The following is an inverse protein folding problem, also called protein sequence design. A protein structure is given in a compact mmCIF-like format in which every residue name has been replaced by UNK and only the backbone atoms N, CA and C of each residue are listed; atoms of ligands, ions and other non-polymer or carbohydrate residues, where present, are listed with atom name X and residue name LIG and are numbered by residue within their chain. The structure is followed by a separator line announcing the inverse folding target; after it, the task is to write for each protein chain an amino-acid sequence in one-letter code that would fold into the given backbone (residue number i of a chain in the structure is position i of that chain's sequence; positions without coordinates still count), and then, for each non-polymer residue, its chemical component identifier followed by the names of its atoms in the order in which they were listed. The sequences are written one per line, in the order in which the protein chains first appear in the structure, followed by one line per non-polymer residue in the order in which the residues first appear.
data_IF_416646722654
#
_entry.id   IF_416646722654
#
_cell.length_a   1.000
_cell.length_b   1.000
_cell.length_c   1.000
_cell.angle_alpha   90.00
_cell.angle_beta   90.00
_cell.angle_gamma   90.00
#
_symmetry.space_group_name_H-M   'P 1'
#
loop_
_entity.id
_entity.type
_entity.pdbx_description
1 polymer ?
#
# COMPACT_ATOMS: atom_id res chain seq x y z
N UNK A 1 31.66 -9.90 4.47
CA UNK A 1 31.81 -9.98 5.36
C UNK A 1 31.96 -8.03 5.77
N UNK A 2 31.53 -7.10 5.16
CA UNK A 2 32.12 -5.83 5.34
C UNK A 2 31.08 -4.74 6.07
N UNK A 3 29.33 -5.05 5.27
CA UNK A 3 28.68 -3.74 4.77
C UNK A 3 27.77 -3.71 6.18
N UNK A 4 27.53 -4.54 7.50
CA UNK A 4 26.96 -3.82 8.67
C UNK A 4 27.69 -3.94 9.83
N UNK A 5 28.77 -3.88 9.97
CA UNK A 5 29.82 -3.35 10.85
C UNK A 5 29.70 -2.16 11.22
N UNK A 6 30.42 -1.62 9.41
CA UNK A 6 29.86 0.14 8.94
C UNK A 6 28.77 0.94 8.71
N UNK A 7 27.50 0.10 9.87
CA UNK A 7 26.55 1.19 9.44
C UNK A 7 26.48 1.61 10.92
N UNK A 8 26.77 2.80 10.96
CA UNK A 8 26.51 3.84 12.10
C UNK A 8 24.99 3.60 12.68
N UNK A 9 24.99 3.53 14.19
CA UNK A 9 23.99 3.02 14.93
C UNK A 9 22.73 4.23 14.74
N UNK A 10 22.89 5.05 13.93
CA UNK A 10 21.40 6.07 13.61
C UNK A 10 21.16 5.38 12.41
N UNK A 11 21.97 4.73 11.41
CA UNK A 11 20.92 3.98 10.22
C UNK A 11 20.71 2.36 10.25
N UNK A 12 20.70 1.71 11.40
CA UNK A 12 20.82 0.44 11.73
C UNK A 12 19.46 -0.21 11.82
N UNK A 13 18.45 0.79 12.08
CA UNK A 13 17.06 0.39 11.58
C UNK A 13 16.02 1.07 10.66
N UNK A 14 16.76 1.50 9.58
CA UNK A 14 15.99 2.52 8.87
C UNK A 14 16.27 1.68 7.58
N UNK A 15 15.40 2.15 6.44
CA UNK A 15 15.32 1.98 5.38
C UNK A 15 16.43 2.47 4.62
N UNK A 16 16.99 1.71 4.34
CA UNK A 16 18.14 3.05 3.39
C UNK A 16 18.22 3.03 1.78
N UNK A 17 18.08 4.09 1.13
CA UNK A 17 17.76 4.64 0.15
C UNK A 17 17.53 3.61 -1.23
N UNK A 18 19.17 3.05 -1.21
CA UNK A 18 18.69 1.78 -2.03
C UNK A 18 17.47 0.54 -2.00
N UNK A 19 16.95 0.27 -0.87
CA UNK A 19 15.88 -0.54 -0.41
C UNK A 19 14.39 0.11 -0.91
N UNK A 20 14.64 1.15 -0.80
CA UNK A 20 13.41 1.99 -1.10
C UNK A 20 12.16 1.39 -1.80
N UNK A 21 12.57 0.89 -3.09
CA UNK A 21 11.83 0.63 -4.54
C UNK A 21 10.64 -0.30 -4.22
N UNK A 22 10.90 -1.43 -3.27
CA UNK A 22 9.91 -2.50 -3.38
C UNK A 22 9.43 -2.08 -1.81
N UNK A 23 10.17 -2.41 -0.73
CA UNK A 23 10.40 -1.92 0.68
C UNK A 23 9.10 -0.96 1.14
N UNK A 24 9.17 0.43 0.38
CA UNK A 24 8.83 1.54 0.50
C UNK A 24 7.21 1.70 -0.08
N UNK A 25 6.46 0.80 -0.64
CA UNK A 25 5.29 0.74 -1.31
C UNK A 25 3.84 0.35 -0.09
N UNK A 26 4.54 -0.25 1.14
CA UNK A 26 3.73 -0.02 2.19
C UNK A 26 4.53 -0.46 3.52
N UNK A 27 4.67 0.71 4.26
CA UNK A 27 5.32 0.41 5.87
C UNK A 27 4.06 0.61 6.88
N UNK A 28 5.04 -0.47 7.95
CA UNK A 28 4.40 -0.52 9.21
C UNK A 28 5.95 -0.02 10.47
N UNK A 29 5.24 0.53 11.25
CA UNK A 29 6.21 0.62 12.30
C UNK A 29 7.18 -0.23 12.85
N UNK A 30 6.63 -1.64 12.88
CA UNK A 30 7.42 -2.31 13.73
C UNK A 30 8.21 -3.43 12.38
N UNK A 31 8.48 -3.29 11.41
CA UNK A 31 9.17 -3.81 10.42
C UNK A 31 10.63 -3.91 11.23
N UNK A 32 11.51 -4.78 10.84
CA UNK A 32 12.96 -4.54 10.04
C UNK A 32 13.79 -4.36 9.34
N UNK A 33 14.81 -3.93 8.72
CA UNK A 33 15.33 -3.49 7.43
C UNK A 33 15.94 -4.51 7.06
N UNK A 34 16.10 -4.27 5.46
CA UNK A 34 16.12 -5.47 4.36
C UNK A 34 17.97 -5.95 4.79
N UNK A 35 18.68 -5.03 4.97
CA UNK A 35 20.14 -5.42 4.80
C UNK A 35 20.06 -6.10 6.74
N UNK A 36 19.31 -6.54 7.07
CA UNK A 36 19.34 -7.83 8.06
C UNK A 36 18.65 -8.38 7.89
N UNK A 37 18.16 -8.77 6.78
CA UNK A 37 17.74 -10.02 5.97
C UNK A 37 19.11 -10.70 5.21
N UNK A 38 19.97 -9.80 4.93
CA UNK A 38 21.08 -9.77 4.00
C UNK A 38 22.01 -10.48 4.53
N UNK A 39 22.21 -10.17 5.97
CA UNK A 39 22.79 -10.45 7.08
C UNK A 39 23.05 -12.06 7.39
N UNK A 40 21.77 -12.22 7.80
CA UNK A 40 21.27 -13.90 8.47
C UNK A 40 21.37 -14.76 7.23
N UNK A 41 20.77 -14.54 5.72
CA UNK A 41 21.59 -15.18 4.67
C UNK A 41 22.63 -15.80 4.64
N UNK A 42 23.19 -14.47 5.11
CA UNK A 42 24.97 -15.01 4.82
C UNK A 42 25.47 -15.64 6.32
N UNK A 43 24.82 -15.37 7.44
CA UNK A 43 25.24 -15.87 8.40
C UNK A 43 25.06 -17.43 8.86
N UNK A 44 23.99 -17.37 8.45
CA UNK A 44 23.49 -18.92 8.40
C UNK A 44 24.11 -19.84 6.76
N UNK A 45 24.85 -19.64 6.13
CA UNK A 45 25.59 -19.88 4.59
C UNK A 45 24.18 -20.11 3.88
N UNK A 46 23.12 -19.58 3.31
CA UNK A 46 21.77 -20.26 3.30
C UNK A 46 22.36 -20.35 1.48
N UNK A 47 22.24 -21.57 0.79
CA UNK A 47 23.02 -21.88 -0.67
C UNK A 47 21.67 -22.06 -1.79
N UNK A 48 22.23 -21.90 -2.36
CA UNK A 48 20.81 -22.46 -3.93
C UNK A 48 20.69 -23.81 -3.56
N UNK A 49 18.92 -23.74 -3.84
CA UNK A 49 18.25 -24.90 -3.52
C UNK A 49 17.43 -25.00 -1.78
N UNK A 50 18.39 -24.30 -1.13
CA UNK A 50 17.18 -24.47 0.30
C UNK A 50 16.19 -23.72 0.19
N UNK A 51 15.51 -23.43 0.76
CA UNK A 51 14.34 -22.78 1.12
C UNK A 51 14.14 -21.84 2.40
N UNK A 52 14.01 -20.69 2.72
CA UNK A 52 13.76 -19.89 3.85
C UNK A 52 12.43 -19.50 3.91
N UNK A 53 11.73 -20.06 5.41
CA UNK A 53 10.75 -19.85 5.78
C UNK A 53 10.71 -18.50 7.12
N UNK A 54 9.98 -17.73 6.59
CA UNK A 54 8.96 -16.91 7.47
C UNK A 54 7.93 -16.96 7.96
N UNK A 55 7.46 -17.23 9.09
CA UNK A 55 6.71 -18.10 9.76
C UNK A 55 5.57 -16.74 9.95
N UNK A 56 5.63 -15.39 9.82
CA UNK A 56 5.30 -14.31 10.48
C UNK A 56 5.84 -12.77 9.27
N UNK A 57 5.61 -13.22 8.21
CA UNK A 57 6.49 -12.32 7.27
C UNK A 57 5.90 -11.03 7.32
N UNK A 58 5.02 -10.77 7.63
CA UNK A 58 4.12 -9.62 8.04
C UNK A 58 4.26 -8.74 6.23
N UNK A 59 4.86 -7.72 6.20
CA UNK A 59 4.34 -7.12 4.93
C UNK A 59 5.73 -7.86 4.04
N UNK A 60 6.70 -8.78 4.23
CA UNK A 60 7.34 -9.94 3.05
C UNK A 60 8.93 -9.22 3.13
N UNK A 61 9.68 -8.91 4.34
CA UNK A 61 10.87 -8.36 4.10
C UNK A 61 11.91 -9.11 3.47
N UNK A 62 11.40 -9.87 4.49
CA UNK A 62 12.28 -11.37 4.43
C UNK A 62 12.21 -12.16 2.55
N UNK A 63 10.60 -12.17 2.18
CA UNK A 63 10.34 -12.83 1.35
C UNK A 63 11.01 -12.03 -0.14
N UNK A 64 11.26 -10.55 0.29
CA UNK A 64 11.23 -9.59 -1.19
C UNK A 64 13.17 -9.77 -1.60
N UNK A 65 13.55 -9.84 0.22
CA UNK A 65 15.39 -9.82 -0.13
C UNK A 65 15.46 -11.34 -0.76
N UNK A 66 14.93 -12.50 -0.21
CA UNK A 66 15.23 -14.04 -0.71
C UNK A 66 14.88 -13.98 -2.19
N UNK A 67 13.93 -12.96 -2.48
CA UNK A 67 13.57 -13.38 -4.28
C UNK A 67 14.55 -12.37 -4.81
N UNK A 68 15.32 -10.73 -4.42
CA UNK A 68 15.97 -9.90 -4.55
C UNK A 68 17.35 -10.88 -4.94
N UNK A 69 17.26 -11.71 -4.22
CA UNK A 69 19.04 -12.18 -4.03
C UNK A 69 18.69 -14.04 -4.58
N UNK A 70 17.93 -13.98 -5.39
CA UNK A 70 17.50 -15.89 -6.35
C UNK A 70 17.29 -16.85 -5.77
N UNK A 71 16.54 -16.87 -3.66
CA UNK A 71 16.39 -17.76 -2.46
C UNK A 71 15.11 -17.68 -2.94
N UNK A 72 14.73 -19.27 -2.74
CA UNK A 72 13.37 -19.66 -2.61
C UNK A 72 12.52 -19.15 -1.19
N UNK A 73 11.95 -18.50 -0.77
CA UNK A 73 11.24 -18.52 0.23
C UNK A 73 9.73 -18.41 0.03
N UNK A 74 9.01 -18.80 1.71
CA UNK A 74 7.77 -18.60 2.07
C UNK A 74 7.52 -18.27 3.25
N UNK A 75 6.33 -17.34 2.79
CA UNK A 75 6.43 -16.50 4.14
C UNK A 75 4.86 -17.41 4.81
N UNK A 76 4.31 -16.83 5.78
CA UNK A 76 3.13 -17.30 6.76
C UNK A 76 2.86 -15.56 7.09
N UNK A 77 1.58 -15.18 7.53
CA UNK A 77 1.08 -14.28 7.46
C UNK A 77 -1.10 -14.26 7.99
N UNK A 78 -1.44 -13.91 9.13
CA UNK A 78 -2.52 -14.20 9.90
C UNK A 78 -3.35 -12.70 9.34
N UNK A 79 -2.44 -11.64 9.50
CA UNK A 79 -3.00 -10.56 9.30
C UNK A 79 -3.41 -9.66 7.67
N UNK A 80 -4.72 -9.71 7.34
CA UNK A 80 -4.79 -9.89 5.65
C UNK A 80 -3.98 -8.77 4.94
N UNK A 81 -3.85 -7.77 5.03
CA UNK A 81 -3.41 -6.33 4.85
C UNK A 81 -1.77 -6.76 4.56
N UNK A 82 -1.42 -6.98 6.07
CA UNK A 82 -0.18 -7.34 5.63
C UNK A 82 0.53 -8.50 4.78
N UNK A 83 -0.25 -9.54 4.77
CA UNK A 83 -0.40 -10.27 3.84
C UNK A 83 -0.26 -9.96 2.19
N UNK A 84 -1.44 -9.11 2.36
CA UNK A 84 -1.74 -8.26 0.53
C UNK A 84 -0.57 -7.67 0.09
N UNK A 85 0.16 -7.17 1.29
CA UNK A 85 1.07 -6.39 1.15
C UNK A 85 2.36 -7.20 0.86
N UNK A 86 2.82 -8.03 1.22
CA UNK A 86 4.06 -9.50 1.16
C UNK A 86 3.84 -10.08 -0.29
N UNK A 87 2.27 -10.23 -0.50
CA UNK A 87 2.14 -11.05 -1.59
C UNK A 87 2.26 -9.79 -3.14
N UNK A 88 1.89 -8.99 -2.81
CA UNK A 88 2.08 -7.69 -4.08
C UNK A 88 3.61 -7.48 -4.00
N UNK A 89 4.25 -6.84 -2.86
CA UNK A 89 6.01 -7.14 -3.08
C UNK A 89 6.70 -8.09 -3.42
N UNK A 90 6.02 -9.47 -3.61
CA UNK A 90 6.62 -10.26 -4.32
C UNK A 90 5.93 -11.07 -5.62
N UNK A 91 5.22 -10.20 -5.94
CA UNK A 91 4.93 -10.37 -7.23
C UNK A 91 5.25 -9.69 -8.02
N UNK A 92 6.44 -9.73 -9.56
CA UNK A 92 7.23 -8.99 -10.38
C UNK A 92 7.24 -9.14 -11.63
N UNK A 93 5.93 -10.35 -12.07
CA UNK A 93 5.33 -10.45 -13.34
C UNK A 93 4.02 -10.04 -13.34
N UNK A 94 4.43 -8.37 -13.16
CA UNK A 94 3.16 -7.10 -13.90
C UNK A 94 3.56 -6.49 -14.94
N UNK A 95 3.29 -6.41 -16.17
CA UNK A 95 3.60 -5.11 -17.39
C UNK A 95 2.57 -4.00 -17.19
N UNK A 96 3.91 -2.83 -16.75
CA UNK A 96 3.46 -1.48 -16.76
C UNK A 96 2.12 -1.32 -17.73
N UNK A 97 2.44 -1.61 -18.81
CA UNK A 97 0.90 -1.32 -19.40
C UNK A 97 -0.21 -1.45 -19.24
N UNK A 98 -0.24 -2.81 -18.29
CA UNK A 98 -1.55 -2.98 -17.47
C UNK A 98 -1.94 -2.14 -16.44
N UNK A 99 -1.14 -2.15 -15.73
CA UNK A 99 -1.07 -1.13 -14.94
C UNK A 99 -1.62 0.70 -15.14
N UNK A 100 -0.73 1.13 -16.72
CA UNK A 100 -1.08 2.47 -16.79
C UNK A 100 -3.11 2.40 -17.37
N UNK A 101 -2.86 1.57 -18.06
CA UNK A 101 -4.50 0.66 -18.49
C UNK A 101 -5.22 0.72 -17.54
N UNK A 102 -5.90 0.16 -16.74
CA UNK A 102 -6.54 0.22 -15.34
C UNK A 102 -6.50 1.31 -14.59
N UNK A 103 -5.16 1.81 -14.33
CA UNK A 103 -5.41 3.30 -13.97
C UNK A 103 -6.12 4.57 -14.26
N UNK A 104 -5.86 4.61 -15.55
CA UNK A 104 -7.04 5.21 -16.55
C UNK A 104 -8.16 4.77 -16.30
N UNK A 105 -8.89 3.72 -16.60
CA UNK A 105 -9.81 3.45 -15.87
C UNK A 105 -10.45 3.66 -14.84
N UNK A 106 -9.74 3.40 -13.56
CA UNK A 106 -10.48 3.53 -12.74
C UNK A 106 -10.12 4.56 -11.76
N UNK A 107 -9.75 6.18 -12.89
CA UNK A 107 -9.64 7.35 -12.33
C UNK A 107 -10.47 7.77 -12.98
N UNK A 108 -10.95 7.46 -14.22
CA UNK A 108 -11.98 8.02 -14.84
C UNK A 108 -13.67 7.38 -14.33
N UNK A 109 -13.85 6.42 -13.68
CA UNK A 109 -14.54 6.08 -13.11
C UNK A 109 -14.70 6.73 -11.40
N UNK A 110 -13.64 7.06 -11.28
CA UNK A 110 -13.55 7.84 -9.41
C UNK A 110 -13.85 9.34 -9.38
N UNK A 111 -13.38 9.72 -10.82
CA UNK A 111 -13.60 11.05 -11.66
C UNK A 111 -15.36 11.74 -11.15
N UNK A 112 -15.60 10.62 -12.14
CA UNK A 112 -17.27 10.60 -12.13
C UNK A 112 -18.38 10.18 -10.92
N UNK A 113 -17.56 9.59 -10.11
CA UNK A 113 -18.17 9.66 -8.84
C UNK A 113 -17.86 10.86 -7.93
N UNK A 114 -16.74 11.12 -7.94
CA UNK A 114 -16.93 11.96 -7.36
C UNK A 114 -17.61 13.30 -7.33
N UNK A 115 -17.94 13.75 -8.58
CA UNK A 115 -18.92 14.89 -9.32
C UNK A 115 -20.06 13.75 -9.02
N UNK A 116 -20.34 13.06 -9.00
CA UNK A 116 -21.93 12.35 -8.21
C UNK A 116 -22.04 12.46 -7.18
N UNK A 117 -21.46 12.81 -6.57
CA UNK A 117 -21.74 12.67 -4.91
C UNK A 117 -21.09 13.89 -4.45
N UNK A 118 -20.34 14.74 -4.85
CA UNK A 118 -19.70 16.33 -4.39
C UNK A 118 -18.81 15.56 -3.97
N UNK A 119 -17.39 15.03 -3.72
CA UNK A 119 -16.19 14.70 -3.64
C UNK A 119 -15.38 15.17 -4.38
N UNK A 120 -15.56 16.50 -5.00
CA UNK A 120 -14.10 16.63 -5.97
C UNK A 120 -13.51 17.01 -5.19
N UNK A 121 -11.98 16.71 -6.18
CA UNK A 121 -10.20 16.97 -5.42
C UNK A 121 -10.31 18.74 -6.47
N UNK A 122 -9.07 19.19 -6.28
CA UNK A 122 -8.69 20.26 -7.13
C UNK A 122 -7.35 19.74 -7.49
N UNK A 123 -7.93 18.68 -8.77
CA UNK A 123 -6.62 17.97 -9.29
C UNK A 123 -6.00 19.03 -10.50
N UNK A 124 -5.08 19.50 -10.46
CA UNK A 124 -4.36 20.46 -11.67
C UNK A 124 -4.11 19.27 -12.64
N UNK A 125 -3.80 17.91 -13.03
CA UNK A 125 -3.85 16.56 -13.20
C UNK A 125 -4.86 16.58 -14.45
N UNK A 126 -6.39 16.72 -13.89
CA UNK A 126 -7.68 16.65 -14.54
C UNK A 126 -8.49 17.99 -14.52
N UNK A 127 -7.91 19.13 -14.16
CA UNK A 127 -8.41 20.27 -14.68
C UNK A 127 -9.54 20.54 -16.16
N UNK A 128 -8.99 19.69 -16.99
CA UNK A 128 -10.19 19.48 -18.19
C UNK A 128 -10.17 18.17 -19.22
N UNK A 129 -10.38 17.35 -17.79
CA UNK A 129 -10.85 15.86 -17.64
C UNK A 129 -11.85 15.50 -17.64
N UNK A 130 -13.19 15.88 -17.98
CA UNK A 130 -14.25 15.03 -17.97
C UNK A 130 -14.37 13.90 -17.85
N UNK A 131 -15.15 13.31 -17.15
CA UNK A 131 -15.19 11.55 -17.19
C UNK A 131 -16.24 11.15 -17.95
N UNK A 132 -15.84 10.08 -18.86
CA UNK A 132 -16.10 9.42 -19.75
C UNK A 132 -17.41 8.34 -19.72
N UNK A 133 -16.69 8.12 -18.36
CA UNK A 133 -17.63 6.72 -17.64
C UNK A 133 -18.82 7.43 -16.57
N UNK A 134 -19.88 6.70 -16.88
CA UNK A 134 -21.11 6.83 -16.18
C UNK A 134 -20.46 6.02 -14.73
N UNK A 135 -20.94 7.03 -13.37
CA UNK A 135 -20.75 6.15 -12.07
C UNK A 135 -22.38 5.36 -11.51
N UNK A 136 -21.63 3.95 -12.07
CA UNK A 136 -23.30 3.41 -11.40
C UNK A 136 -23.09 2.71 -9.86
N UNK A 137 -22.05 2.83 -9.86
CA UNK A 137 -21.42 1.96 -8.27
C UNK A 137 -22.81 2.44 -6.93
N UNK A 138 -22.79 1.90 -6.04
CA UNK A 138 -23.63 2.59 -4.93
C UNK A 138 -22.87 3.18 -4.28
N UNK A 139 -23.73 4.70 -3.26
CA UNK A 139 -22.91 5.04 -2.62
C UNK A 139 -22.12 4.88 -1.55
N UNK A 140 -20.68 5.41 -1.44
CA UNK A 140 -20.17 5.32 -0.95
C UNK A 140 -19.92 5.02 0.38
N UNK A 141 -20.62 4.36 1.52
CA UNK A 141 -20.74 4.31 2.76
C UNK A 141 -20.02 2.73 3.61
N UNK A 142 -20.03 2.90 4.70
CA UNK A 142 -19.83 1.48 5.35
C UNK A 142 -21.46 1.31 6.14
N UNK A 143 -21.31 -0.19 6.28
CA UNK A 143 -22.11 -0.90 6.74
C UNK A 143 -22.26 -0.46 8.40
N UNK A 144 -23.11 -0.70 8.77
CA UNK A 144 -23.33 -0.31 10.29
C UNK A 144 -22.13 -1.07 11.12
N UNK A 145 -22.04 -2.67 10.86
CA UNK A 145 -20.99 -3.10 11.23
C UNK A 145 -19.64 -2.91 10.94
N UNK A 146 -18.96 -2.33 10.12
CA UNK A 146 -18.15 -1.57 9.43
C UNK A 146 -17.97 -0.37 10.12
N UNK A 147 -18.41 0.05 10.33
CA UNK A 147 -18.71 1.56 11.63
C UNK A 147 -18.13 1.19 12.40
N UNK A 148 -18.76 0.37 13.09
CA UNK A 148 -18.45 0.10 14.77
C UNK A 148 -17.01 -0.78 15.02
N UNK A 149 -16.36 -1.07 13.95
CA UNK A 149 -14.91 -1.41 13.89
C UNK A 149 -14.11 -0.21 13.75
N UNK A 150 -14.41 0.68 13.16
CA UNK A 150 -13.68 1.80 12.89
C UNK A 150 -13.67 3.18 13.96
N UNK A 151 -12.23 3.02 14.56
CA UNK A 151 -12.04 3.84 15.70
C UNK A 151 -12.52 5.38 15.74
N UNK A 152 -13.14 5.68 16.63
CA UNK A 152 -13.80 7.00 16.42
C UNK A 152 -12.46 8.54 16.35
N UNK A 153 -12.84 9.23 15.43
CA UNK A 153 -11.79 10.14 15.02
C UNK A 153 -10.52 9.90 14.28
N UNK A 154 -10.48 8.68 13.68
CA UNK A 154 -9.51 8.25 12.96
C UNK A 154 -9.36 8.19 11.51
N UNK A 155 -10.65 8.70 10.93
CA UNK A 155 -10.61 9.12 9.53
C UNK A 155 -12.23 10.25 9.46
N UNK A 156 -11.65 11.26 9.32
CA UNK A 156 -13.46 11.85 8.82
C UNK A 156 -14.34 11.21 7.84
N UNK A 157 -15.18 12.17 7.79
CA UNK A 157 -16.33 11.17 6.63
C UNK A 157 -16.22 11.68 5.29
N UNK A 158 -15.30 13.21 4.81
CA UNK A 158 -15.50 13.27 3.49
C UNK A 158 -14.32 12.25 3.12
N UNK A 159 -12.81 12.60 3.59
CA UNK A 159 -12.07 11.47 3.11
C UNK A 159 -12.10 9.96 3.43
N UNK A 160 -13.24 9.70 4.33
CA UNK A 160 -13.80 8.02 4.15
C UNK A 160 -14.21 7.79 3.28
N UNK A 161 -15.42 8.89 2.76
CA UNK A 161 -16.07 8.59 1.25
C UNK A 161 -15.88 8.65 0.53
N UNK A 162 -14.09 9.29 0.13
CA UNK A 162 -13.51 9.19 -1.21
C UNK A 162 -13.07 8.13 -0.89
N UNK A 163 -11.96 7.51 -0.14
CA UNK A 163 -11.57 6.33 -0.59
C UNK A 163 -12.38 5.03 -0.67
N UNK A 164 -13.84 5.03 -0.18
CA UNK A 164 -14.22 3.72 0.03
C UNK A 164 -14.83 4.20 -1.75
N UNK A 165 -14.99 5.30 -2.31
CA UNK A 165 -15.22 5.26 -3.36
C UNK A 165 -14.42 4.57 -4.36
N UNK A 166 -12.99 5.35 -4.25
CA UNK A 166 -12.19 4.52 -4.86
C UNK A 166 -11.98 3.14 -5.01
N UNK A 167 -12.13 2.67 -3.67
CA UNK A 167 -11.67 1.45 -3.53
C UNK A 167 -12.69 0.00 -4.03
N UNK A 168 -13.88 1.17 -4.55
CA UNK A 168 -15.53 0.78 -5.19
C UNK A 168 -14.41 0.63 -6.34
N UNK A 169 -13.87 1.33 -7.29
CA UNK A 169 -13.91 1.85 -8.46
C UNK A 169 -12.76 0.46 -8.65
N UNK A 170 -11.86 -0.03 -7.75
CA UNK A 170 -10.75 -0.40 -7.77
C UNK A 170 -11.16 -2.40 -7.74
N UNK A 171 -12.12 -2.64 -7.03
CA UNK A 171 -12.82 -3.72 -7.03
C UNK A 171 -13.51 -4.05 -8.23
N UNK A 172 -13.51 -2.99 -9.04
CA UNK A 172 -14.12 -3.46 -10.40
C UNK A 172 -12.98 -4.20 -11.34
N UNK A 173 -11.63 -3.82 -11.00
CA UNK A 173 -10.95 -4.77 -12.06
C UNK A 173 -11.23 -6.24 -11.89
N UNK A 174 -11.08 -6.79 -13.64
CA UNK A 174 -11.12 -8.32 -13.41
C UNK A 174 -9.83 -8.75 -12.78
N UNK A 175 -8.68 -8.25 -13.27
CA UNK A 175 -7.17 -8.34 -13.27
C UNK A 175 -7.11 -8.30 -11.82
N UNK A 176 -7.07 -9.92 -11.11
CA UNK A 176 -6.69 -9.70 -9.88
C UNK A 176 -5.35 -9.30 -9.03
N UNK A 177 -4.20 -9.47 -10.07
CA UNK A 177 -2.65 -9.28 -9.27
C UNK A 177 -2.52 -7.51 -9.25
N UNK A 178 -3.27 -6.74 -10.48
CA UNK A 178 -3.72 -5.72 -11.07
C UNK A 178 -4.52 -4.97 -9.49
N UNK A 179 -5.30 -5.42 -9.26
CA UNK A 179 -6.66 -5.14 -8.33
C UNK A 179 -5.89 -5.05 -6.99
N UNK A 180 -5.00 -6.31 -6.59
CA UNK A 180 -4.66 -6.45 -5.34
C UNK A 180 -3.56 -5.19 -5.32
N UNK A 181 -2.61 -4.51 -6.49
CA UNK A 181 -1.46 -4.07 -6.71
C UNK A 181 -2.29 -2.44 -5.89
N UNK A 182 -3.80 -2.13 -6.53
CA UNK A 182 -3.88 -0.93 -6.33
C UNK A 182 -4.40 -1.18 -5.32
N UNK A 183 -5.19 -2.07 -4.61
CA UNK A 183 -5.49 -2.24 -2.99
C UNK A 183 -4.65 -1.81 -2.22
N UNK A 184 -3.55 -2.32 -2.38
CA UNK A 184 -1.88 -2.18 -1.26
C UNK A 184 -1.82 -0.36 -1.59
N UNK A 185 -2.12 -0.11 -2.74
CA UNK A 185 -1.47 2.05 -2.85
C UNK A 185 -2.88 2.79 -1.81
N UNK A 186 -4.09 2.02 -2.07
CA UNK A 186 -5.20 2.28 -1.52
C UNK A 186 -4.99 2.69 -0.20
N UNK A 187 -4.81 1.14 0.42
CA UNK A 187 -4.15 1.20 1.53
C UNK A 187 -3.13 2.40 2.15
N UNK A 188 -2.28 2.25 1.66
CA UNK A 188 -1.12 3.16 1.81
C UNK A 188 -1.72 4.93 1.95
N UNK A 189 -2.32 4.87 1.04
CA UNK A 189 -3.09 5.95 0.99
C UNK A 189 -3.72 6.88 2.11
N UNK A 190 -4.74 5.51 2.38
CA UNK A 190 -5.42 5.81 3.68
C UNK A 190 -5.45 5.95 5.16
N UNK A 191 -3.98 5.70 5.25
CA UNK A 191 -2.95 5.59 6.27
C UNK A 191 -2.19 7.11 6.38
N UNK A 192 -1.40 6.71 5.29
CA UNK A 192 -0.58 8.07 5.45
C UNK A 192 -1.14 9.55 4.98
N UNK A 193 -1.79 9.11 3.58
CA UNK A 193 -2.67 10.44 3.61
C UNK A 193 -4.02 11.06 3.84
N UNK A 194 -4.75 9.85 3.98
CA UNK A 194 -6.19 9.86 3.86
C UNK A 194 -6.81 10.44 5.98
N UNK A 195 -5.85 9.28 6.38
CA UNK A 195 -6.38 9.35 7.72
C UNK A 195 -5.72 10.70 8.88
N UNK A 196 -6.80 10.40 9.87
CA UNK A 196 -6.38 11.22 10.99
C UNK A 196 -5.37 10.08 11.73
N UNK A 197 -4.97 9.06 11.54
CA UNK A 197 -4.16 8.13 12.58
C UNK A 197 -2.69 8.60 12.60
N UNK A 198 -1.87 8.59 13.72
CA UNK A 198 -0.09 8.39 13.77
C UNK A 198 -0.21 8.01 14.54
N UNK A 199 1.55 7.10 14.50
CA UNK A 199 2.31 6.47 15.02
C UNK A 199 3.01 6.75 16.14
N UNK A 200 2.91 6.67 17.72
CA UNK A 200 3.85 6.95 18.75
C UNK A 200 4.65 5.37 19.19
N UNK A 201 4.45 5.56 20.99
CA UNK A 201 4.09 4.72 21.60
C UNK A 201 3.32 3.24 21.44
N UNK A 202 2.05 4.30 21.03
CA UNK A 202 1.06 3.63 20.61
C UNK A 202 0.10 4.67 19.52
N UNK A 203 -1.03 3.82 18.94
CA UNK A 203 -1.57 4.01 17.77
C UNK A 203 -2.23 5.20 18.60
N UNK A 204 -2.26 6.40 17.61
CA UNK A 204 -3.51 7.91 18.20
C UNK A 204 -4.02 8.44 16.95
N UNK A 205 -4.69 9.37 17.68
CA UNK A 205 -5.88 10.15 16.57
C UNK A 205 -4.92 11.73 16.23
N UNK A 206 -4.32 12.03 15.20
CA UNK A 206 -4.19 13.38 14.85
C UNK A 206 -5.25 14.80 14.89
N UNK A 207 -5.10 15.84 14.25
CA UNK A 207 -5.99 16.93 14.64
C UNK A 207 -6.99 16.12 12.77
N UNK A 208 -8.17 16.44 13.20
CA UNK A 208 -9.22 15.99 12.16
C UNK A 208 -9.07 16.87 10.77
N UNK A 209 -9.09 15.87 9.47
CA UNK A 209 -9.00 16.41 7.96
C UNK A 209 -10.35 16.60 7.87
N UNK A 210 -10.74 17.92 7.78
CA UNK A 210 -12.13 18.50 7.11
C UNK A 210 -12.12 17.75 5.53
N UNK A 211 -10.80 17.72 5.00
CA UNK A 211 -11.25 17.34 3.67
C UNK A 211 -9.57 16.84 3.27
N UNK A 212 -9.21 16.03 2.38
CA UNK A 212 -8.22 15.23 1.92
C UNK A 212 -8.40 14.81 0.10
N UNK A 213 -6.81 15.09 -0.14
CA UNK A 213 -6.63 14.97 -1.43
C UNK A 213 -6.29 12.83 -1.30
N UNK A 214 -7.29 12.31 -2.07
CA UNK A 214 -7.01 10.97 -2.64
C UNK A 214 -6.47 10.34 -3.51
N UNK A 215 -7.28 10.86 -4.43
CA UNK A 215 -6.48 10.63 -5.66
C UNK A 215 -4.84 10.63 -6.91
N UNK A 216 -4.57 11.77 -6.29
CA UNK A 216 -3.21 12.00 -6.43
C UNK A 216 -2.19 11.38 -5.58
N UNK A 217 -2.33 11.66 -4.06
CA UNK A 217 -1.31 10.69 -3.63
C UNK A 217 -1.47 8.61 -4.02
N UNK A 218 -2.27 8.46 -4.15
CA UNK A 218 -2.74 7.25 -4.93
C UNK A 218 -2.42 6.70 -6.68
N UNK A 219 -2.19 7.61 -7.46
CA UNK A 219 -1.47 7.51 -8.60
C UNK A 219 -0.03 7.82 -8.39
N UNK A 220 0.66 8.42 -7.71
CA UNK A 220 1.93 8.53 -7.17
C UNK A 220 2.53 7.58 -6.58
N UNK A 221 1.78 6.39 -6.14
CA UNK A 221 2.15 5.18 -5.59
C UNK A 221 2.10 4.16 -7.15
N UNK A 222 1.53 4.44 -7.74
CA UNK A 222 1.08 3.24 -8.84
C UNK A 222 2.21 3.82 -9.96
N UNK A 223 2.69 5.02 -10.27
CA UNK A 223 3.29 5.26 -11.21
C UNK A 223 5.08 5.30 -10.48
#
# INVERSE_FOLDING_TARGET
MQEITEIGNSVRNQLLEQDRAIHAWYQFVLGYPPHLVRYYLNKFNVEKGMSVLDPFCGMGTTNVECKKTGFHSVGIEANPIAHLASKVKTNWNIEPIHIDHHLAEVIDLALAGFEKFDLEEPTEFFLNQKPVRRFELPPPELSPEQREILPSGFISDRPLRKLLLLGQCIQTIERTDIRELFLVALASVAIHDASNVAFGPEIYATKPKADTMVLTPFMLLVE
#
